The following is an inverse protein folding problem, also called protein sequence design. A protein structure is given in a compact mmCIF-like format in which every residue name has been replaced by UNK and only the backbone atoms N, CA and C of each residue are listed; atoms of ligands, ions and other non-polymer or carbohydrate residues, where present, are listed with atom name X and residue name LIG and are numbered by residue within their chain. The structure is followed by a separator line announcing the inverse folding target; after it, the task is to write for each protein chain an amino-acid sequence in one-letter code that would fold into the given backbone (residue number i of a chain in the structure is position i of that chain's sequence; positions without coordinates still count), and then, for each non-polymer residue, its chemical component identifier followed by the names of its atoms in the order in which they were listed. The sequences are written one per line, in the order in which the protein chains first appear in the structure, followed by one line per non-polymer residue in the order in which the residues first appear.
data_IF_056669089867
#
_entry.id   IF_056669089867
#
_cell.length_a   1.000
_cell.length_b   1.000
_cell.length_c   1.000
_cell.angle_alpha   90.00
_cell.angle_beta   90.00
_cell.angle_gamma   90.00
#
_symmetry.space_group_name_H-M   'P 1'
#
loop_
_entity.id
_entity.type
_entity.pdbx_description
1 polymer ?
#
# COMPACT_ATOMS: atom_id res chain seq x y z
N UNK A 1 -11.38 5.14 2.09
CA UNK A 1 -10.94 6.38 1.07
C UNK A 1 -10.14 5.49 0.05
N UNK A 2 -10.36 5.54 -1.31
CA UNK A 2 -9.53 4.82 -2.48
C UNK A 2 -8.81 5.46 -2.99
N UNK A 3 -7.87 5.70 -3.94
CA UNK A 3 -6.79 6.56 -3.85
C UNK A 3 -7.25 7.29 -5.47
N UNK A 4 -7.93 6.41 -5.97
CA UNK A 4 -8.35 7.17 -7.16
C UNK A 4 -9.98 8.58 -6.39
N UNK A 5 -10.78 8.09 -5.41
CA UNK A 5 -11.44 8.92 -4.33
C UNK A 5 -10.46 10.50 -4.24
N UNK A 6 -8.85 10.19 -3.73
CA UNK A 6 -8.57 10.73 -3.12
C UNK A 6 -7.97 11.92 -4.12
N UNK A 7 -8.11 11.82 -5.41
CA UNK A 7 -7.06 12.19 -6.80
C UNK A 7 -8.16 13.19 -7.10
N UNK A 8 -9.49 12.13 -7.42
CA UNK A 8 -10.94 12.77 -7.78
C UNK A 8 -10.89 14.18 -6.76
N UNK A 9 -11.37 14.16 -5.41
CA UNK A 9 -11.37 15.02 -4.06
C UNK A 9 -10.41 16.67 -4.45
N UNK A 10 -8.99 16.12 -4.77
CA UNK A 10 -7.89 17.23 -5.39
C UNK A 10 -8.18 17.98 -6.78
N UNK A 11 -9.16 17.33 -7.35
CA UNK A 11 -9.60 18.26 -8.81
C UNK A 11 -8.59 17.29 -9.42
N UNK A 12 -8.00 16.34 -9.45
CA UNK A 12 -7.45 15.41 -10.29
C UNK A 12 -8.27 14.18 -10.90
N UNK A 13 -8.72 13.89 -11.97
CA UNK A 13 -9.21 12.73 -12.73
C UNK A 13 -8.10 11.61 -13.00
N UNK A 14 -7.96 10.87 -13.25
CA UNK A 14 -7.62 9.30 -13.31
C UNK A 14 -6.99 9.42 -14.78
N UNK A 15 -7.92 10.09 -15.52
CA UNK A 15 -7.97 9.82 -16.94
C UNK A 15 -7.33 11.23 -17.18
N UNK A 16 -6.37 11.69 -16.55
CA UNK A 16 -5.36 13.06 -16.82
C UNK A 16 -4.11 11.97 -16.30
N UNK A 17 -4.09 11.25 -15.57
CA UNK A 17 -2.82 10.66 -15.49
C UNK A 17 -2.22 9.93 -16.90
N UNK A 18 -0.92 10.38 -16.59
CA UNK A 18 0.07 9.51 -17.62
C UNK A 18 0.81 8.11 -17.27
N UNK A 19 -0.36 7.15 -17.59
CA UNK A 19 0.06 5.79 -17.67
C UNK A 19 1.24 5.29 -18.02
N UNK A 20 2.12 5.65 -17.39
CA UNK A 20 3.32 4.79 -18.23
C UNK A 20 3.67 3.17 -18.32
N UNK A 21 3.05 2.31 -17.55
CA UNK A 21 3.72 0.97 -17.39
C UNK A 21 2.36 0.52 -16.25
N UNK A 22 2.09 -0.59 -16.64
CA UNK A 22 0.83 -1.40 -15.41
C UNK A 22 1.95 -2.65 -15.15
N UNK A 23 1.85 -3.12 -13.90
CA UNK A 23 2.78 -4.01 -13.43
C UNK A 23 1.49 -5.18 -13.08
N UNK A 24 1.56 -6.80 -12.57
CA UNK A 24 0.99 -7.22 -11.91
C UNK A 24 1.61 -7.95 -10.34
N UNK A 25 2.38 -7.65 -10.16
CA UNK A 25 3.11 -7.27 -8.66
C UNK A 25 3.63 -5.97 -8.18
N UNK A 26 3.48 -5.87 -6.63
CA UNK A 26 4.93 -5.03 -5.88
C UNK A 26 6.05 -4.69 -6.14
N UNK A 27 6.54 -6.09 -6.21
CA UNK A 27 7.48 -6.00 -6.57
C UNK A 27 8.53 -5.46 -8.05
N UNK A 28 7.80 -5.84 -9.04
CA UNK A 28 7.72 -5.41 -10.46
C UNK A 28 7.86 -3.83 -10.54
N UNK A 29 6.76 -3.25 -9.56
CA UNK A 29 6.89 -2.01 -9.62
C UNK A 29 7.77 -1.56 -8.86
N UNK A 30 8.44 -1.44 -7.84
CA UNK A 30 9.43 -0.92 -6.90
C UNK A 30 10.48 -1.28 -8.17
N UNK A 31 10.74 -2.31 -8.92
CA UNK A 31 12.02 -2.41 -9.52
C UNK A 31 12.09 -1.16 -10.79
N UNK A 32 10.90 -1.70 -11.17
CA UNK A 32 10.57 -0.04 -12.21
C UNK A 32 10.98 1.44 -11.82
N UNK A 33 10.35 1.73 -11.13
CA UNK A 33 10.80 2.81 -10.15
C UNK A 33 12.24 3.10 -9.56
N UNK A 34 13.01 2.13 -9.02
CA UNK A 34 14.16 2.21 -9.00
C UNK A 34 15.19 2.19 -10.55
N UNK A 35 14.54 2.07 -11.27
CA UNK A 35 14.91 2.08 -12.84
C UNK A 35 14.51 3.46 -13.27
N UNK A 36 14.13 4.53 -12.61
CA UNK A 36 13.67 5.64 -13.21
C UNK A 36 12.38 5.55 -14.04
N UNK A 37 11.57 5.07 -14.27
CA UNK A 37 10.31 4.77 -15.22
C UNK A 37 9.63 5.63 -14.24
N UNK A 38 9.51 6.04 -13.21
CA UNK A 38 8.39 7.57 -13.05
C UNK A 38 7.95 7.01 -11.22
N UNK A 39 6.99 7.53 -11.00
CA UNK A 39 6.60 7.50 -9.63
C UNK A 39 5.36 6.72 -9.75
N UNK A 40 5.49 5.83 -8.47
CA UNK A 40 4.36 4.16 -8.03
C UNK A 40 3.78 5.22 -6.65
N UNK A 41 2.53 4.64 -6.10
CA UNK A 41 1.60 5.13 -5.33
C UNK A 41 1.31 3.33 -4.78
N UNK A 42 2.13 2.92 -3.29
CA UNK A 42 2.47 1.89 -2.56
C UNK A 42 2.31 1.89 -1.19
N UNK A 43 1.73 1.03 -0.69
CA UNK A 43 2.08 0.94 1.08
C UNK A 43 3.40 1.18 1.18
N UNK A 44 3.26 2.31 2.39
CA UNK A 44 4.76 2.53 3.45
C UNK A 44 5.61 1.60 3.68
N UNK A 45 4.77 0.48 3.76
CA UNK A 45 5.09 -0.60 4.65
C UNK A 45 5.78 -1.72 3.37
N UNK A 46 5.87 -1.26 1.99
CA UNK A 46 6.23 -2.15 1.10
C UNK A 46 7.40 -1.82 0.45
N UNK A 47 7.83 -0.30 0.83
CA UNK A 47 8.96 0.07 0.34
C UNK A 47 10.00 0.35 1.41
N UNK A 48 9.49 -0.27 2.89
CA UNK A 48 10.50 0.20 3.88
C UNK A 48 11.77 0.17 4.01
N UNK A 49 11.72 -1.24 3.27
CA UNK A 49 13.64 -1.52 2.77
C UNK A 49 14.45 -0.80 1.83
N UNK A 50 13.94 -0.38 0.55
CA UNK A 50 14.04 -0.18 -0.04
C UNK A 50 14.59 1.69 0.32
N UNK A 51 13.40 2.19 1.20
CA UNK A 51 14.40 3.62 1.50
C UNK A 51 15.60 3.24 2.48
N UNK A 52 15.16 2.63 3.58
CA UNK A 52 16.56 2.21 4.18
C UNK A 52 17.80 2.22 3.69
N UNK A 53 17.54 1.71 2.53
CA UNK A 53 18.77 0.92 1.57
C UNK A 53 19.39 2.07 1.05
N UNK A 54 18.26 3.58 0.52
CA UNK A 54 18.30 4.57 0.02
C UNK A 54 18.10 4.48 -1.46
N UNK A 55 17.58 3.08 -1.83
CA UNK A 55 17.02 3.32 -3.62
C UNK A 55 16.01 3.72 -3.36
N UNK A 56 14.98 4.04 -2.83
CA UNK A 56 13.50 4.47 -3.36
C UNK A 56 13.40 5.61 -1.96
N UNK A 57 12.69 6.41 -2.77
CA UNK A 57 12.56 7.76 -1.85
C UNK A 57 10.80 8.00 -1.45
N UNK A 58 10.67 7.99 -0.67
CA UNK A 58 8.48 8.61 -0.64
C UNK A 58 8.61 9.92 -0.40
N UNK A 59 7.57 10.38 -1.38
CA UNK A 59 7.26 11.66 -1.80
C UNK A 59 5.96 11.95 -0.94
N UNK A 60 6.33 13.03 0.59
CA UNK A 60 4.90 13.59 1.25
C UNK A 60 4.17 14.31 0.38
N UNK A 61 2.96 13.55 0.26
CA UNK A 61 1.58 14.62 -0.50
C UNK A 61 1.59 15.86 0.74
N UNK A 62 1.31 17.27 0.30
CA UNK A 62 0.67 18.19 1.00
C UNK A 62 -1.12 17.80 0.99
N UNK A 63 -1.42 17.51 0.42
CA UNK A 63 -2.62 17.78 0.23
C UNK A 63 -3.53 16.61 0.94
N UNK A 64 -2.72 15.95 1.58
CA UNK A 64 -3.14 15.41 3.26
C UNK A 64 -2.42 13.86 3.01
N UNK A 65 -3.46 12.78 3.88
CA UNK A 65 -3.03 11.48 3.70
C UNK A 65 -4.03 10.23 3.39
N UNK A 66 -3.68 9.56 2.79
CA UNK A 66 -4.80 8.88 2.43
C UNK A 66 -4.61 7.21 3.12
N UNK A 67 -5.29 7.29 4.21
CA UNK A 67 -5.54 6.29 5.57
C UNK A 67 -6.15 4.85 4.60
N UNK A 68 -5.16 4.34 4.77
CA UNK A 68 -5.66 2.55 4.65
C UNK A 68 -5.96 1.39 5.76
N UNK A 69 -6.83 0.97 5.65
CA UNK A 69 -7.13 -0.07 6.75
C UNK A 69 -7.37 -1.64 6.70
N UNK A 70 -5.77 -1.81 7.15
CA UNK A 70 -6.10 -3.88 6.75
C UNK A 70 -6.98 -3.77 7.82
N UNK A 71 -7.74 -5.17 7.42
CA UNK A 71 -8.48 -5.95 7.98
C UNK A 71 -8.69 -7.30 8.28
N UNK A 72 -8.93 -8.06 9.09
CA UNK A 72 -8.65 -9.68 9.01
C UNK A 72 -10.17 -10.12 8.55
N UNK A 73 -9.79 -11.23 7.57
CA UNK A 73 -11.29 -11.50 7.08
C UNK A 73 -10.95 -13.02 7.54
N UNK A 74 -12.34 -13.29 7.89
CA UNK A 74 -12.65 -15.27 8.67
C UNK A 74 -13.89 -15.38 8.61
N UNK A 75 -14.00 -16.64 8.30
CA UNK A 75 -15.65 -17.07 7.88
C UNK A 75 -16.14 -17.51 9.51
N UNK A 76 -17.86 -16.68 9.94
CA UNK A 76 -18.11 -16.69 11.03
C UNK A 76 -18.35 -18.10 11.33
N UNK A 77 -18.34 -19.02 10.53
CA UNK A 77 -19.01 -20.45 10.96
C UNK A 77 -17.78 -21.37 11.28
N UNK A 78 -16.34 -20.71 10.68
CA UNK A 78 -15.19 -21.71 11.14
C UNK A 78 -14.67 -21.83 12.54
N UNK A 79 -14.75 -22.87 12.77
CA UNK A 79 -14.22 -22.52 14.52
C UNK A 79 -13.00 -22.30 14.41
N UNK A 80 -13.02 -21.38 15.35
CA UNK A 80 -10.90 -20.79 15.36
C UNK A 80 -10.31 -22.10 16.42
N UNK A 81 -9.24 -22.21 15.58
CA UNK A 81 -8.56 -23.29 16.22
C UNK A 81 -7.56 -22.18 17.38
N UNK A 82 -6.84 -22.99 18.54
CA UNK A 82 -6.08 -21.90 19.44
C UNK A 82 -4.66 -21.24 18.28
N UNK A 83 -4.13 -22.14 17.66
CA UNK A 83 -3.34 -21.07 16.58
C UNK A 83 -3.90 -20.01 15.91
N UNK A 84 -4.89 -19.93 15.43
CA UNK A 84 -5.71 -18.90 14.88
C UNK A 84 -6.32 -17.85 15.48
N UNK A 85 -6.39 -18.29 17.23
CA UNK A 85 -6.44 -17.24 17.99
C UNK A 85 -5.22 -16.41 17.98
N UNK A 86 -4.29 -16.98 18.62
CA UNK A 86 -3.34 -16.60 19.03
C UNK A 86 -2.58 -15.62 17.88
N UNK A 87 -2.52 -16.12 16.50
CA UNK A 87 -2.52 -15.04 15.05
C UNK A 87 -3.35 -14.09 15.15
N UNK A 88 -4.42 -14.31 15.83
CA UNK A 88 -5.02 -13.14 15.50
C UNK A 88 -4.79 -11.69 16.35
N UNK A 89 -4.46 -12.21 17.87
CA UNK A 89 -4.03 -11.67 18.89
C UNK A 89 -2.43 -10.85 18.79
N UNK A 90 -1.75 -11.93 18.28
CA UNK A 90 -0.30 -11.27 17.43
C UNK A 90 -0.69 -10.20 16.55
N UNK A 91 -1.30 -10.22 15.91
CA UNK A 91 -1.64 -9.05 14.16
C UNK A 91 -2.61 -7.94 15.17
N UNK A 92 -3.63 -7.98 16.23
CA UNK A 92 -3.74 -6.96 16.97
C UNK A 92 -2.99 -6.51 17.19
N UNK A 93 -2.39 -7.01 17.97
CA UNK A 93 -1.20 -5.93 19.07
C UNK A 93 0.51 -5.95 18.31
N UNK A 94 0.42 -6.07 17.04
CA UNK A 94 1.40 -5.66 16.13
C UNK A 94 1.37 -4.04 15.94
N UNK A 95 2.03 -3.25 16.02
CA UNK A 95 1.95 -1.77 15.59
C UNK A 95 2.68 -1.48 14.14
N UNK A 96 1.30 -1.75 13.42
CA UNK A 96 1.25 -1.20 12.30
C UNK A 96 1.46 0.04 12.15
#
# INVERSE_FOLDING_TARGET
MKIEEFLKYHGVSTRDLHVALVFGSTESIKTAVEAGTGIAILSKWSVKKEVEDGRLKIINLKEGRIPRTLSLIFSKKKHLSHADKEFILFVRNCPI
#
